data_IF_004650466154
#
_entry.id   IF_004650466154
#
_cell.length_a   1.000
_cell.length_b   1.000
_cell.length_c   1.000
_cell.angle_alpha   90.00
_cell.angle_beta   90.00
_cell.angle_gamma   90.00
#
_symmetry.space_group_name_H-M   'P 1'
#
loop_
_entity.id
_entity.type
_entity.pdbx_description
1 polymer ?
#
# COMPACT_ATOMS: atom_id res chain seq x y z
N UNK A 1 1.56 49.02 -23.19
CA UNK A 1 0.31 48.95 -22.68
C UNK A 1 -0.61 47.52 -22.81
N UNK A 2 -0.89 47.48 -24.06
CA UNK A 2 -1.22 45.92 -24.77
C UNK A 2 -0.13 45.23 -24.24
N UNK A 3 0.95 45.17 -24.76
CA UNK A 3 1.85 44.29 -24.12
C UNK A 3 1.71 43.69 -22.50
N UNK A 4 1.82 44.37 -21.43
CA UNK A 4 1.85 44.48 -20.18
C UNK A 4 0.63 43.55 -19.97
N UNK A 5 -0.50 44.14 -20.40
CA UNK A 5 -1.80 43.26 -20.27
C UNK A 5 -2.29 42.00 -20.67
N UNK A 6 -1.33 41.48 -22.06
CA UNK A 6 -1.10 40.19 -22.04
C UNK A 6 -0.26 39.46 -21.19
N UNK A 7 0.67 39.37 -21.07
CA UNK A 7 1.39 39.13 -20.07
C UNK A 7 0.87 38.84 -18.04
N UNK A 8 0.20 40.07 -18.34
CA UNK A 8 -0.52 39.84 -16.89
C UNK A 8 -1.73 38.27 -17.20
N UNK A 9 -2.01 38.67 -18.25
CA UNK A 9 -3.05 37.27 -18.66
C UNK A 9 -2.79 35.94 -18.99
N UNK A 10 -1.35 36.17 -19.43
CA UNK A 10 -0.79 34.72 -19.56
C UNK A 10 0.08 34.05 -18.18
N UNK A 11 0.60 35.42 -17.05
CA UNK A 11 0.91 34.69 -16.79
C UNK A 11 -0.24 34.43 -15.10
N UNK A 12 -1.37 34.73 -15.35
CA UNK A 12 -2.61 34.36 -14.43
C UNK A 12 -2.94 33.03 -15.21
N UNK A 13 -2.79 32.57 -16.49
CA UNK A 13 -3.42 31.27 -16.61
C UNK A 13 -2.57 30.09 -16.59
N UNK A 14 -1.26 30.86 -16.49
CA UNK A 14 0.13 29.76 -15.90
C UNK A 14 -0.42 29.62 -14.53
N UNK A 15 -0.43 30.53 -13.90
CA UNK A 15 -0.61 30.42 -12.23
C UNK A 15 -2.06 29.22 -12.15
N UNK A 16 -2.86 29.66 -12.50
CA UNK A 16 -4.11 28.52 -12.10
C UNK A 16 -3.67 27.36 -12.79
N UNK A 17 -3.45 27.06 -14.09
CA UNK A 17 -3.07 25.84 -14.29
C UNK A 17 -2.00 25.26 -13.65
N UNK A 18 -0.89 26.10 -12.93
CA UNK A 18 -0.33 25.44 -12.02
C UNK A 18 -0.72 24.94 -10.43
N UNK A 19 -1.76 25.58 -9.93
CA UNK A 19 -2.57 25.04 -8.99
C UNK A 19 -3.10 24.02 -9.11
N UNK A 20 -4.07 24.32 -10.42
CA UNK A 20 -5.09 22.56 -10.89
C UNK A 20 -4.04 21.27 -10.72
N UNK A 21 -2.40 21.68 -11.47
CA UNK A 21 -1.57 20.43 -11.02
C UNK A 21 -1.44 19.66 -9.94
N UNK A 22 -0.94 21.16 -9.45
CA UNK A 22 -0.87 20.34 -7.84
C UNK A 22 -1.54 20.04 -6.65
N UNK A 23 -3.02 20.65 -7.18
CA UNK A 23 -3.84 19.74 -6.69
C UNK A 23 -4.49 18.03 -6.75
N UNK A 24 -4.39 18.18 -8.27
CA UNK A 24 -4.69 17.00 -8.76
C UNK A 24 -3.60 16.21 -8.39
N UNK A 25 -2.32 16.36 -8.22
CA UNK A 25 -1.14 15.70 -7.70
C UNK A 25 -1.85 15.24 -5.94
N UNK A 26 -1.92 16.13 -4.83
CA UNK A 26 -2.28 15.72 -3.96
C UNK A 26 -3.52 14.58 -3.72
N UNK A 27 -4.56 14.95 -4.72
CA UNK A 27 -5.59 13.96 -4.73
C UNK A 27 -5.25 12.52 -5.62
N UNK A 28 -4.24 12.23 -6.45
CA UNK A 28 -3.66 11.19 -7.19
C UNK A 28 -2.48 10.66 -5.84
N UNK A 29 -1.69 11.14 -4.89
CA UNK A 29 -1.38 10.72 -3.95
C UNK A 29 -2.33 10.08 -2.97
N UNK A 30 -3.07 10.70 -2.48
CA UNK A 30 -4.61 10.19 -1.79
C UNK A 30 -4.78 8.99 -2.45
N UNK A 31 -5.36 8.76 -3.22
CA UNK A 31 -6.28 7.97 -3.71
C UNK A 31 -5.55 6.67 -4.17
N UNK A 32 -4.25 6.94 -4.57
CA UNK A 32 -3.08 5.70 -4.42
C UNK A 32 -3.03 4.82 -3.26
N UNK A 33 -2.51 6.27 -2.15
CA UNK A 33 -2.12 5.68 -0.88
C UNK A 33 -3.15 4.73 0.23
N UNK A 34 -4.86 5.53 -0.29
CA UNK A 34 -5.61 4.85 0.38
C UNK A 34 -6.15 3.67 0.16
N UNK A 35 -6.31 3.41 -1.44
CA UNK A 35 -6.47 2.24 -2.07
C UNK A 35 -5.29 0.99 -1.53
N UNK A 36 -4.21 1.22 -1.33
CA UNK A 36 -3.68 0.09 -0.28
C UNK A 36 -4.18 0.00 1.07
N UNK A 37 -4.09 1.23 1.77
CA UNK A 37 -4.91 0.91 3.16
C UNK A 37 -5.95 0.15 3.18
N UNK A 38 -6.74 0.46 2.29
CA UNK A 38 -8.15 -0.14 1.95
C UNK A 38 -8.10 -1.72 2.09
N UNK A 39 -7.30 -1.98 0.90
CA UNK A 39 -6.71 -3.37 0.78
C UNK A 39 -6.65 -3.98 1.97
N UNK A 40 -6.03 -3.20 2.90
CA UNK A 40 -5.38 -3.95 4.19
C UNK A 40 -6.23 -4.12 5.41
N UNK A 41 -6.79 -3.11 5.19
CA UNK A 41 -8.53 -3.10 5.89
C UNK A 41 -9.17 -4.42 5.36
N UNK A 42 -9.25 -4.66 4.05
CA UNK A 42 -10.47 -5.71 4.18
C UNK A 42 -9.31 -7.19 4.41
N UNK A 43 -7.87 -7.11 4.17
CA UNK A 43 -7.63 -8.04 4.61
C UNK A 43 -7.39 -8.61 5.74
N UNK A 44 -7.18 -7.81 6.54
CA UNK A 44 -7.34 -7.58 8.39
C UNK A 44 -8.80 -7.84 8.65
N UNK A 45 -9.72 -7.56 7.60
CA UNK A 45 -11.34 -8.07 8.35
C UNK A 45 -11.09 -9.15 7.37
N UNK A 46 -10.80 -10.05 6.77
CA UNK A 46 -11.08 -11.50 6.27
C UNK A 46 -10.20 -12.43 7.32
N UNK A 47 -8.77 -12.07 7.76
CA UNK A 47 -8.26 -12.48 9.14
C UNK A 47 -8.78 -12.65 10.00
N UNK A 48 -9.86 -11.86 10.85
CA UNK A 48 -10.39 -12.18 11.47
C UNK A 48 -11.67 -12.93 11.33
N UNK A 49 -12.55 -13.13 10.12
CA UNK A 49 -13.49 -13.86 10.00
C UNK A 49 -13.21 -15.85 9.72
N UNK A 50 -11.94 -15.28 9.33
CA UNK A 50 -11.22 -16.92 9.20
C UNK A 50 -10.82 -17.49 10.36
N UNK A 51 -10.63 -16.69 11.39
CA UNK A 51 -9.82 -17.08 12.92
C UNK A 51 -11.02 -17.13 13.92
N UNK A 52 -12.17 -16.72 13.32
CA UNK A 52 -13.77 -16.56 13.80
C UNK A 52 -14.19 -18.02 13.57
N UNK A 53 -14.29 -18.39 12.61
CA UNK A 53 -14.25 -19.96 11.74
C UNK A 53 -13.54 -20.88 12.24
N UNK A 54 -11.99 -20.71 12.64
CA UNK A 54 -11.21 -21.39 13.57
C UNK A 54 -11.82 -22.19 15.07
N UNK A 55 -12.22 -20.72 15.26
CA UNK A 55 -12.34 -20.74 16.80
C UNK A 55 -13.94 -21.26 16.86
N UNK A 56 -14.76 -21.32 16.49
CA UNK A 56 -16.23 -21.80 16.97
C UNK A 56 -15.82 -23.72 16.06
N UNK A 57 -14.90 -23.77 15.45
CA UNK A 57 -14.30 -25.97 15.45
C UNK A 57 -13.81 -25.98 16.62
N UNK A 58 -13.47 -25.36 17.43
CA UNK A 58 -12.45 -25.53 18.66
C UNK A 58 -13.51 -25.79 19.82
N UNK A 59 -13.50 -27.09 20.58
CA UNK A 59 -14.16 -27.38 22.09
C UNK A 59 -13.69 -25.55 22.81
N UNK A 60 -14.80 -25.62 23.13
CA UNK A 60 -14.73 -24.05 24.51
C UNK A 60 -13.75 -24.86 25.34
N UNK A 61 -12.82 -23.89 25.75
CA UNK A 61 -11.97 -23.61 26.81
C UNK A 61 -11.00 -24.53 26.91
N UNK A 62 -10.36 -24.56 25.21
CA UNK A 62 -8.87 -25.29 25.21
C UNK A 62 -7.60 -23.94 25.40
N UNK A 63 -6.67 -24.11 25.89
CA UNK A 63 -5.53 -22.86 25.25
C UNK A 63 -5.67 -22.72 23.99
N UNK A 64 -5.73 -23.80 23.02
CA UNK A 64 -5.98 -22.95 21.70
C UNK A 64 -7.24 -22.35 21.09
N UNK A 65 -8.02 -21.81 22.10
CA UNK A 65 -9.32 -21.42 21.99
C UNK A 65 -8.88 -19.57 22.75
N UNK A 66 -8.18 -19.64 23.65
CA UNK A 66 -7.80 -18.51 24.19
C UNK A 66 -7.07 -17.94 23.56
N UNK A 67 -5.86 -18.62 22.65
CA UNK A 67 -5.07 -17.99 21.47
C UNK A 67 -5.66 -17.57 20.78
N UNK A 68 -5.85 -18.31 19.56
CA UNK A 68 -7.46 -17.90 18.72
C UNK A 68 -8.25 -16.11 19.25
N UNK A 69 -8.30 -15.91 20.36
CA UNK A 69 -9.77 -14.94 20.67
C UNK A 69 -8.17 -13.83 20.74
N UNK A 70 -7.27 -14.16 21.10
CA UNK A 70 -6.10 -12.99 21.43
C UNK A 70 -6.06 -12.45 20.22
N UNK A 71 -5.34 -13.51 19.23
CA UNK A 71 -5.52 -13.30 17.60
C UNK A 71 -6.44 -12.56 16.92
N UNK A 72 -7.58 -12.75 17.22
CA UNK A 72 -8.55 -12.10 17.03
C UNK A 72 -8.84 -10.71 17.65
N UNK A 73 -8.47 -10.91 18.34
CA UNK A 73 -8.63 -9.34 18.79
C UNK A 73 -7.34 -8.43 18.86
N UNK A 74 -6.07 -8.99 17.64
CA UNK A 74 -5.18 -7.98 17.83
C UNK A 74 -5.24 -7.92 16.36
N UNK A 75 -5.98 -8.39 15.48
CA UNK A 75 -6.32 -8.16 14.10
C UNK A 75 -7.60 -7.41 13.85
N UNK A 76 -8.50 -7.12 15.19
CA UNK A 76 -9.34 -6.64 15.16
C UNK A 76 -8.62 -4.72 15.69
N UNK A 77 -7.82 -5.13 16.07
CA UNK A 77 -6.94 -3.33 16.98
C UNK A 77 -6.52 -3.27 15.66
N UNK A 78 -5.52 -3.91 14.89
CA UNK A 78 -4.66 -3.84 13.52
C UNK A 78 -5.97 -3.19 12.37
N UNK A 79 -7.19 -3.75 12.19
CA UNK A 79 -8.15 -3.37 11.34
C UNK A 79 -8.08 -2.00 12.25
N UNK A 80 -8.85 -1.22 13.02
CA UNK A 80 -9.39 0.12 13.34
C UNK A 80 -8.10 0.83 13.40
N UNK A 81 -6.63 1.03 13.98
CA UNK A 81 -5.55 1.25 13.22
C UNK A 81 -5.32 1.81 11.65
N UNK A 82 -5.95 0.66 11.09
CA UNK A 82 -6.38 0.92 9.20
C UNK A 82 -7.25 1.57 9.14
N UNK A 83 -8.02 2.11 9.58
CA UNK A 83 -9.52 2.31 9.70
C UNK A 83 -8.73 4.00 9.83
N UNK A 84 -8.70 3.98 11.26
CA UNK A 84 -8.06 5.64 11.83
C UNK A 84 -7.32 6.57 10.52
N UNK A 85 -5.98 5.37 9.77
CA UNK A 85 -5.16 5.68 9.32
C UNK A 85 -5.24 6.09 7.83
N UNK A 86 -6.87 5.66 7.34
CA UNK A 86 -7.29 6.49 6.03
C UNK A 86 -8.14 7.29 6.07
N UNK A 87 -8.45 8.01 7.61
CA UNK A 87 -9.39 8.88 8.34
C UNK A 87 -8.80 10.05 8.01
N UNK A 88 -7.32 10.24 9.01
CA UNK A 88 -6.14 10.68 8.97
C UNK A 88 -5.52 11.19 7.74
N UNK A 89 -5.04 10.29 7.07
CA UNK A 89 -4.85 11.10 5.72
C UNK A 89 -5.93 11.98 4.74
N UNK A 90 -7.01 11.30 4.52
CA UNK A 90 -8.17 11.87 3.96
C UNK A 90 -8.08 13.44 4.16
N UNK A 91 -8.08 13.81 5.74
CA UNK A 91 -8.47 14.81 6.35
C UNK A 91 -6.91 15.73 5.91
N UNK A 92 -6.06 15.40 6.61
CA UNK A 92 -4.12 16.19 6.17
C UNK A 92 -4.26 16.53 4.55
N UNK A 93 -4.90 15.22 3.46
CA UNK A 93 -4.45 15.84 2.38
C UNK A 93 -5.62 16.82 1.96
N UNK A 94 -6.50 16.79 2.18
CA UNK A 94 -8.01 17.45 1.89
C UNK A 94 -6.95 19.29 3.27
N UNK A 95 -7.25 19.12 4.26
CA UNK A 95 -6.46 20.65 4.66
C UNK A 95 -5.26 21.43 3.34
N UNK A 96 -4.49 20.22 2.95
CA UNK A 96 -3.57 20.63 2.29
C UNK A 96 -3.76 21.21 1.09
N UNK A 97 -5.14 20.63 0.68
CA UNK A 97 -5.60 20.91 -0.89
C UNK A 97 -6.33 22.34 -0.74
N UNK A 98 -7.07 22.42 0.41
CA UNK A 98 -7.70 24.16 0.84
C UNK A 98 -6.65 24.95 0.94
N UNK A 99 -5.66 24.33 1.69
CA UNK A 99 -4.04 25.69 1.09
C UNK A 99 -3.43 25.97 -0.07
N UNK A 100 -3.66 25.03 -0.90
CA UNK A 100 -3.61 25.30 -2.11
C UNK A 100 -4.59 26.64 -3.13
N UNK A 101 -6.00 25.47 -2.36
CA UNK A 101 -7.15 26.68 -3.62
C UNK A 101 -6.95 28.05 -2.60
N UNK A 102 -6.47 28.56 -1.71
CA UNK A 102 -6.16 29.71 -0.92
C UNK A 102 -4.99 30.25 -1.43
N UNK A 103 -4.09 29.91 -2.19
CA UNK A 103 -3.08 30.28 -2.91
C UNK A 103 -1.60 29.62 -2.22
N UNK A 104 -1.71 29.37 -1.86
CA UNK A 104 -0.08 28.60 -1.24
C UNK A 104 0.09 27.78 -2.30
N UNK A 105 1.55 27.91 -2.80
CA UNK A 105 2.29 25.94 -3.56
C UNK A 105 2.74 25.01 -2.56
N UNK A 106 2.44 24.02 -3.30
CA UNK A 106 3.00 22.52 -2.42
C UNK A 106 4.24 22.71 -2.01
N UNK A 107 5.43 23.70 -2.44
CA UNK A 107 6.85 24.19 -2.02
C UNK A 107 6.86 25.01 -0.60
N UNK A 108 5.42 25.16 -0.45
CA UNK A 108 5.37 26.38 0.92
C UNK A 108 4.80 25.47 2.20
N UNK A 109 4.30 24.32 1.63
CA UNK A 109 3.26 23.52 2.57
C UNK A 109 4.42 22.48 3.34
N UNK A 110 4.09 21.78 4.43
CA UNK A 110 4.65 20.32 4.69
C UNK A 110 4.73 19.30 3.51
N UNK A 111 5.47 18.33 3.34
CA UNK A 111 5.40 17.12 2.99
C UNK A 111 4.74 16.10 3.67
N UNK A 112 3.38 15.89 2.76
CA UNK A 112 2.51 14.93 3.03
C UNK A 112 2.40 13.68 2.32
N UNK A 113 2.35 12.21 2.89
CA UNK A 113 2.21 11.26 2.36
C UNK A 113 1.51 10.47 2.89
N UNK A 114 0.46 9.17 2.32
CA UNK A 114 -0.37 8.80 3.05
C UNK A 114 0.85 7.49 3.71
N UNK A 115 0.20 6.89 5.26
CA UNK A 115 1.38 6.47 5.81
C UNK A 115 1.01 4.89 5.21
N UNK A 116 1.81 3.87 5.16
CA UNK A 116 2.11 2.47 4.96
C UNK A 116 0.99 1.67 5.76
N UNK A 117 0.08 0.61 5.55
CA UNK A 117 -0.50 -0.47 6.25
C UNK A 117 0.53 -0.85 7.33
N UNK A 118 0.08 -1.00 8.83
CA UNK A 118 1.10 -1.00 9.57
C UNK A 118 1.56 -3.03 9.48
N UNK A 119 2.29 -3.34 9.96
CA UNK A 119 2.45 -5.07 9.71
C UNK A 119 1.73 -5.58 9.96
N UNK A 120 1.30 -7.11 10.20
CA UNK A 120 0.51 -7.79 10.03
C UNK A 120 0.70 -8.14 11.52
N UNK A 121 0.07 -9.10 12.01
CA UNK A 121 0.27 -9.46 13.72
C UNK A 121 0.85 -10.90 13.69
N UNK A 122 2.02 -10.67 14.39
CA UNK A 122 2.75 -12.38 14.75
C UNK A 122 1.88 -13.25 15.20
N UNK A 123 1.25 -14.21 14.79
CA UNK A 123 0.48 -15.01 15.30
C UNK A 123 1.61 -16.22 16.13
N UNK A 124 1.75 -15.85 17.46
CA UNK A 124 2.16 -16.73 18.13
C UNK A 124 1.66 -18.22 18.13
N UNK A 125 1.90 -18.94 17.09
CA UNK A 125 1.06 -20.41 16.91
C UNK A 125 1.10 -20.92 15.71
N UNK A 126 1.54 -21.88 15.59
CA UNK A 126 1.59 -22.53 14.04
C UNK A 126 0.34 -22.92 13.33
N UNK A 127 -0.37 -21.64 12.84
CA UNK A 127 -1.82 -22.25 12.41
C UNK A 127 -1.34 -21.66 10.56
N UNK A 128 -1.26 -22.85 10.85
CA UNK A 128 -0.77 -23.45 8.87
C UNK A 128 -2.55 -23.14 8.50
N UNK A 129 -2.48 -21.84 7.55
CA UNK A 129 -3.61 -21.67 6.92
C UNK A 129 -2.99 -21.30 5.02
N UNK A 130 -2.49 -22.48 4.86
CA UNK A 130 -1.61 -22.58 3.49
C UNK A 130 -2.76 -22.27 2.42
N UNK A 131 -2.77 -20.93 2.19
CA UNK A 131 -3.00 -20.40 0.69
C UNK A 131 -2.10 -20.81 -0.03
N UNK A 132 -1.96 -21.72 -0.80
CA UNK A 132 -0.92 -21.82 -1.79
C UNK A 132 -1.95 -22.78 -2.80
N UNK A 133 -1.94 -22.17 -4.39
CA UNK A 133 -2.42 -22.43 -5.50
C UNK A 133 -2.19 -24.18 -5.92
N UNK A 134 -2.93 -24.94 -5.57
CA UNK A 134 -2.51 -26.38 -5.91
C UNK A 134 -1.97 -26.16 -7.43
N UNK A 135 -0.65 -27.03 -7.25
CA UNK A 135 -0.33 -27.48 -8.86
C UNK A 135 0.12 -29.11 -8.66
N UNK A 136 -0.29 -29.56 -9.43
CA UNK A 136 0.14 -31.02 -9.04
C UNK A 136 1.03 -31.29 -9.61
N UNK A 137 2.10 -32.32 -9.48
CA UNK A 137 2.82 -33.96 -9.73
C UNK A 137 3.76 -34.54 -8.83
N UNK A 138 3.70 -35.70 -8.32
CA UNK A 138 4.27 -36.45 -8.40
C UNK A 138 5.71 -36.68 -6.90
N UNK A 139 5.35 -37.25 -6.17
CA UNK A 139 6.18 -38.53 -5.60
C UNK A 139 7.59 -38.68 -5.61
N UNK A 140 7.74 -39.12 -3.98
CA UNK A 140 8.48 -40.20 -3.14
C UNK A 140 10.12 -40.09 -3.36
N UNK A 141 10.12 -39.47 -2.27
CA UNK A 141 11.74 -40.61 -1.48
C UNK A 141 13.16 -40.42 -1.93
N UNK A 142 14.08 -40.38 -0.44
CA UNK A 142 14.97 -40.54 -0.05
C UNK A 142 16.63 -40.73 -0.71
N UNK A 143 17.57 -39.80 -0.43
CA UNK A 143 18.81 -39.88 0.48
C UNK A 143 19.94 -40.71 -0.58
N UNK A 144 20.94 -39.86 -0.79
CA UNK A 144 22.53 -40.13 -1.02
C UNK A 144 23.06 -39.85 -1.07
N UNK A 145 24.24 -39.18 -0.87
CA UNK A 145 26.02 -39.63 -1.80
C UNK A 145 26.43 -37.60 -1.96
N UNK A 146 27.26 -37.34 -1.23
CA UNK A 146 28.67 -36.76 -1.69
C UNK A 146 29.59 -37.83 -1.95
N UNK A 147 30.74 -37.12 -2.33
CA UNK A 147 31.96 -35.74 -2.40
C UNK A 147 32.70 -35.55 -3.08
N UNK A 148 32.62 -34.54 -3.33
CA UNK A 148 34.25 -33.56 -2.93
C UNK A 148 34.79 -32.69 -4.53
N UNK A 149 35.21 -32.55 -5.09
CA UNK A 149 36.57 -31.66 -5.12
C UNK A 149 36.43 -30.16 -5.56
N UNK A 150 37.25 -29.60 -5.23
CA UNK A 150 37.92 -27.88 -5.84
C UNK A 150 37.27 -26.88 -6.06
N UNK A 151 37.80 -26.07 -5.57
CA UNK A 151 38.72 -24.62 -6.25
C UNK A 151 37.55 -23.38 -5.54
N UNK A 152 38.57 -22.65 -5.01
CA UNK A 152 38.01 -21.60 -4.28
C UNK A 152 38.23 -20.52 -5.08
N UNK A 153 36.52 -19.26 -5.45
CA UNK A 153 36.61 -18.55 -6.25
C UNK A 153 35.89 -17.36 -5.25
N UNK A 154 36.45 -16.54 -4.93
CA UNK A 154 35.29 -15.35 -4.20
C UNK A 154 34.87 -14.30 -5.63
N UNK A 155 33.45 -14.31 -5.07
CA UNK A 155 32.74 -13.47 -6.28
C UNK A 155 31.12 -12.97 -5.35
N UNK A 156 31.41 -12.33 -5.08
CA UNK A 156 30.64 -11.27 -4.17
C UNK A 156 29.15 -11.73 -5.03
N UNK A 157 28.31 -12.07 -4.44
CA UNK A 157 26.60 -11.78 -5.06
C UNK A 157 26.10 -10.25 -4.65
N UNK A 158 25.56 -10.16 -5.04
CA UNK A 158 24.53 -8.74 -5.06
C UNK A 158 23.26 -9.84 -4.42
N UNK A 159 22.61 -9.31 -3.56
CA UNK A 159 21.48 -9.95 -2.98
C UNK A 159 20.10 -9.19 -4.25
N UNK A 160 19.50 -10.40 -4.57
CA UNK A 160 18.71 -10.65 -5.46
C UNK A 160 17.45 -9.41 -4.99
N UNK A 161 17.19 -8.25 -5.17
CA UNK A 161 16.00 -7.61 -5.42
C UNK A 161 15.26 -7.74 -6.16
N UNK A 162 14.56 -8.93 -5.88
CA UNK A 162 13.11 -8.98 -6.53
C UNK A 162 11.67 -9.37 -5.66
N UNK A 163 11.36 -8.16 -4.68
CA UNK A 163 10.41 -7.82 -4.57
C UNK A 163 9.29 -7.31 -5.26
N UNK A 164 8.66 -8.30 -5.85
CA UNK A 164 7.55 -7.90 -6.77
C UNK A 164 6.80 -6.64 -6.57
N UNK A 165 7.24 -5.50 -7.11
CA UNK A 165 6.48 -4.22 -7.35
C UNK A 165 5.05 -4.46 -8.94
N UNK A 166 4.14 -5.21 -8.28
CA UNK A 166 3.10 -5.32 -9.32
C UNK A 166 2.45 -3.92 -9.04
N UNK A 167 2.33 -3.28 -9.57
CA UNK A 167 1.98 -2.16 -10.23
C UNK A 167 0.99 -2.36 -10.58
N UNK A 168 -0.68 -2.48 -10.54
CA UNK A 168 -1.15 -2.60 -11.08
C UNK A 168 -1.76 -1.85 -12.66
N UNK A 169 -0.96 -2.08 -13.86
CA UNK A 169 -1.54 -1.80 -14.80
C UNK A 169 -2.63 -0.72 -14.96
N UNK A 170 -3.47 -0.80 -14.08
CA UNK A 170 -4.86 0.64 -14.15
C UNK A 170 -4.28 1.97 -14.09
N UNK A 171 -2.83 1.85 -13.08
CA UNK A 171 -2.60 2.92 -12.27
C UNK A 171 -2.01 3.84 -13.14
N UNK A 172 -0.97 3.60 -14.07
CA UNK A 172 -0.38 3.60 -14.96
C UNK A 172 -0.85 4.36 -16.10
N UNK A 173 -2.62 3.77 -16.46
CA UNK A 173 -3.20 4.09 -17.87
C UNK A 173 -3.26 5.48 -17.32
N UNK A 174 -4.04 5.94 -16.08
CA UNK A 174 -4.96 6.74 -15.60
C UNK A 174 -3.75 7.80 -15.49
N UNK A 175 -2.49 7.56 -14.76
CA UNK A 175 -1.25 9.05 -15.35
C UNK A 175 -1.02 9.49 -16.34
N UNK A 176 -0.93 8.62 -17.40
CA UNK A 176 -0.94 8.96 -18.67
C UNK A 176 -2.12 9.38 -19.27
N UNK A 177 -3.19 9.18 -19.13
CA UNK A 177 -4.67 9.89 -19.27
C UNK A 177 -4.15 11.46 -18.82
N UNK A 178 -4.41 11.41 -17.47
CA UNK A 178 -4.21 12.97 -16.98
C UNK A 178 -2.81 13.84 -17.54
N UNK A 179 -2.02 13.24 -17.27
CA UNK A 179 -0.52 13.78 -17.87
C UNK A 179 -0.71 14.45 -19.61
N UNK A 180 -1.38 13.65 -20.31
CA UNK A 180 -1.85 13.75 -21.85
C UNK A 180 -2.87 14.41 -22.12
N UNK A 181 -3.67 14.50 -21.39
CA UNK A 181 -5.02 15.25 -21.08
C UNK A 181 -4.59 16.62 -21.46
N UNK A 182 -3.46 16.84 -20.31
CA UNK A 182 -3.01 18.20 -20.07
C UNK A 182 -1.58 19.18 -20.86
N UNK A 183 -1.20 18.12 -21.71
CA UNK A 183 -0.45 18.80 -23.05
C UNK A 183 -1.49 19.14 -24.29
N UNK A 184 -2.72 18.83 -24.25
CA UNK A 184 -3.33 19.32 -25.34
C UNK A 184 -4.37 20.17 -25.30
N UNK A 185 -4.19 21.11 -23.51
CA UNK A 185 -5.45 22.53 -23.75
C UNK A 185 -4.09 23.73 -23.64
#
# INVERSE_FOLDING_TARGET
LQERKSFQNNTSSLAERAKRAEIALLEHKLETGVAILERAHKDAGQRVKDLETELAKLRSGSSLSEDLKGAIAEWKAKREEVATLITASKNEFFAQIEQIKAGKTLSQLPKISVPKPPPAPKLKGQFVTQNSPVAPEKSVATVLAMPNAGVIGNRSQPANVLGGFFLPFFIFLKICFTVLFFHQL
#
